data_IF_106954078623
#
_entry.id   IF_106954078623
#
_cell.length_a   1.000
_cell.length_b   1.000
_cell.length_c   1.000
_cell.angle_alpha   90.00
_cell.angle_beta   90.00
_cell.angle_gamma   90.00
#
_symmetry.space_group_name_H-M   'P 1'
#
loop_
_entity.id
_entity.type
_entity.pdbx_description
1 polymer ?
#
# COMPACT_ATOMS: atom_id res chain seq x y z
N UNK A 1 54.48 -7.32 -27.13
CA UNK A 1 55.03 -8.85 -27.77
C UNK A 1 54.04 -9.54 -27.00
N UNK A 2 54.05 -10.61 -28.17
CA UNK A 2 52.57 -11.89 -27.83
C UNK A 2 53.90 -13.09 -27.29
N UNK A 3 53.44 -13.40 -26.33
CA UNK A 3 53.51 -15.42 -26.70
C UNK A 3 52.68 -16.24 -25.71
N UNK A 4 52.05 -16.90 -26.69
CA UNK A 4 51.42 -18.04 -26.46
C UNK A 4 51.68 -19.42 -26.98
N UNK A 5 51.72 -20.58 -25.68
CA UNK A 5 52.29 -21.59 -25.83
C UNK A 5 50.80 -22.69 -25.13
N UNK A 6 50.07 -23.19 -25.92
CA UNK A 6 49.44 -24.65 -25.52
C UNK A 6 49.92 -25.46 -24.78
N UNK A 7 49.21 -26.34 -23.65
CA UNK A 7 48.42 -27.68 -24.27
C UNK A 7 48.94 -28.79 -23.69
N UNK A 8 48.78 -29.64 -22.56
CA UNK A 8 48.68 -31.13 -22.54
C UNK A 8 47.76 -31.88 -21.85
N UNK A 9 47.45 -32.43 -22.11
CA UNK A 9 46.70 -33.56 -21.96
C UNK A 9 46.54 -34.43 -20.90
N UNK A 10 46.12 -34.82 -19.95
CA UNK A 10 46.00 -36.80 -19.89
C UNK A 10 44.26 -36.78 -19.17
N UNK A 11 44.06 -37.91 -19.72
CA UNK A 11 43.03 -38.79 -19.83
C UNK A 11 43.57 -40.15 -18.59
N UNK A 12 42.46 -40.06 -17.43
CA UNK A 12 42.93 -41.24 -16.78
C UNK A 12 41.52 -41.55 -16.08
N UNK A 13 40.19 -42.63 -17.18
CA UNK A 13 39.38 -43.36 -16.82
C UNK A 13 39.82 -44.05 -15.93
N UNK A 14 39.16 -44.52 -14.89
CA UNK A 14 39.03 -45.55 -13.93
C UNK A 14 37.86 -45.84 -13.28
N UNK A 15 37.16 -47.07 -13.99
CA UNK A 15 35.09 -47.67 -13.59
C UNK A 15 35.92 -48.26 -12.00
N UNK A 16 34.94 -48.23 -11.24
CA UNK A 16 34.54 -49.47 -10.54
C UNK A 16 32.74 -49.13 -9.92
N UNK A 17 31.88 -49.63 -9.50
CA UNK A 17 30.72 -50.04 -9.24
C UNK A 17 31.07 -50.60 -7.80
N UNK A 18 30.56 -50.09 -6.69
CA UNK A 18 30.48 -50.52 -5.07
C UNK A 18 28.50 -50.60 -5.31
N UNK A 19 27.65 -51.15 -4.83
CA UNK A 19 26.59 -51.25 -4.36
C UNK A 19 26.65 -51.78 -2.89
N UNK A 20 26.31 -51.13 -1.86
CA UNK A 20 26.08 -51.33 -0.75
C UNK A 20 24.68 -50.82 -0.49
N UNK A 21 23.78 -51.73 0.16
CA UNK A 21 22.40 -51.10 0.39
C UNK A 21 22.38 -50.50 2.04
N UNK A 22 21.05 -50.20 2.71
CA UNK A 22 20.36 -50.15 3.62
C UNK A 22 20.96 -48.61 4.36
N UNK A 23 20.18 -47.69 4.99
CA UNK A 23 19.89 -47.52 6.01
C UNK A 23 18.81 -46.26 5.89
N UNK A 24 17.65 -46.09 6.13
CA UNK A 24 16.83 -44.88 6.72
C UNK A 24 17.60 -43.83 7.35
N UNK A 25 17.39 -42.56 7.42
CA UNK A 25 17.45 -41.34 8.36
C UNK A 25 17.20 -40.14 7.73
N UNK A 26 15.91 -39.41 7.28
CA UNK A 26 16.24 -37.83 7.53
C UNK A 26 17.22 -37.00 7.55
N UNK A 27 17.08 -36.37 6.90
CA UNK A 27 17.82 -34.85 6.35
C UNK A 27 16.92 -33.49 5.59
N UNK A 28 15.60 -33.73 5.98
CA UNK A 28 15.26 -32.98 5.54
C UNK A 28 14.82 -31.54 7.28
N UNK A 29 15.45 -31.01 6.81
CA UNK A 29 15.75 -29.48 7.76
C UNK A 29 15.49 -28.61 6.80
N UNK A 30 15.12 -28.70 5.37
CA UNK A 30 14.69 -27.36 4.81
C UNK A 30 13.64 -26.57 6.35
N UNK A 31 14.40 -25.50 7.06
CA UNK A 31 13.42 -24.63 7.42
C UNK A 31 12.23 -23.81 6.64
N UNK A 32 11.90 -24.35 6.03
CA UNK A 32 10.78 -23.44 5.68
C UNK A 32 9.49 -23.22 6.96
N UNK A 33 10.41 -21.98 7.55
CA UNK A 33 9.10 -20.95 8.04
C UNK A 33 8.23 -20.88 7.33
N UNK A 34 7.08 -21.81 6.43
CA UNK A 34 5.71 -21.71 5.98
C UNK A 34 5.15 -20.24 6.76
N UNK A 35 4.66 -19.43 5.89
CA UNK A 35 3.57 -18.30 6.64
C UNK A 35 3.34 -19.19 7.65
N UNK A 36 2.46 -18.86 8.41
CA UNK A 36 1.90 -19.51 9.32
C UNK A 36 0.40 -19.32 8.85
N UNK A 37 -0.77 -20.13 7.77
CA UNK A 37 -1.66 -19.52 7.12
C UNK A 37 -2.85 -19.63 8.03
N UNK A 38 -2.82 -18.26 8.62
CA UNK A 38 -3.96 -18.04 9.57
C UNK A 38 -5.59 -18.18 8.84
N UNK A 39 -6.08 -18.32 9.57
CA UNK A 39 -7.45 -19.18 9.37
C UNK A 39 -8.34 -18.03 9.07
N UNK A 40 -9.50 -17.88 8.44
CA UNK A 40 -10.24 -17.22 8.44
C UNK A 40 -11.57 -16.31 9.94
N UNK A 41 -11.46 -17.22 10.27
CA UNK A 41 -11.81 -16.88 11.90
C UNK A 41 -10.68 -15.80 12.83
N UNK A 42 -9.39 -16.23 12.66
CA UNK A 42 -8.26 -15.53 12.56
C UNK A 42 -8.02 -14.04 12.26
N UNK A 43 -8.77 -13.71 11.22
CA UNK A 43 -8.01 -12.93 10.13
C UNK A 43 -9.49 -11.94 10.08
N UNK A 44 -10.64 -12.38 10.94
CA UNK A 44 -11.80 -12.10 10.98
C UNK A 44 -11.66 -10.98 13.04
N UNK A 45 -11.21 -11.78 13.47
CA UNK A 45 -10.75 -11.58 14.83
C UNK A 45 -9.97 -10.19 14.94
N UNK A 46 -9.16 -10.15 14.88
CA UNK A 46 -7.61 -9.52 14.25
C UNK A 46 -8.31 -7.60 13.02
N UNK A 47 -8.82 -8.29 12.59
CA UNK A 47 -9.81 -6.91 11.57
C UNK A 47 -10.53 -6.29 12.36
N UNK A 48 -11.89 -7.37 12.96
CA UNK A 48 -12.55 -6.72 13.93
C UNK A 48 -12.11 -5.64 15.36
N UNK A 49 -10.34 -6.59 15.86
CA UNK A 49 -9.82 -5.69 16.93
C UNK A 49 -9.83 -3.79 16.31
N UNK A 50 -8.92 -3.91 15.16
CA UNK A 50 -8.30 -2.50 14.98
C UNK A 50 -10.01 -1.90 14.32
N UNK A 51 -11.23 -2.48 14.02
CA UNK A 51 -12.71 -1.54 13.58
C UNK A 51 -12.93 -0.90 15.73
N UNK A 52 -12.40 -2.03 16.41
CA UNK A 52 -13.01 -1.79 17.46
C UNK A 52 -12.14 -0.79 18.41
N UNK A 53 -10.90 -0.66 17.88
CA UNK A 53 -10.09 0.51 18.34
C UNK A 53 -10.55 1.83 17.46
N UNK A 54 -10.41 1.46 16.00
CA UNK A 54 -10.95 2.93 15.65
C UNK A 54 -12.49 3.56 16.03
N UNK A 55 -13.43 2.58 16.48
CA UNK A 55 -14.64 2.70 17.43
C UNK A 55 -14.62 3.12 18.30
N UNK A 56 -13.78 3.01 19.49
CA UNK A 56 -13.42 3.10 20.64
C UNK A 56 -12.72 4.42 20.55
N UNK A 57 -11.65 5.15 19.60
CA UNK A 57 -11.22 6.47 19.52
C UNK A 57 -12.27 7.67 18.90
N UNK A 58 -13.22 7.19 18.66
CA UNK A 58 -14.25 8.36 17.95
C UNK A 58 -15.18 8.45 19.00
N UNK A 59 -14.63 8.00 20.13
CA UNK A 59 -15.94 7.97 21.66
C UNK A 59 -14.94 8.92 21.99
N UNK A 60 -13.91 9.42 22.14
CA UNK A 60 -12.83 10.39 22.70
C UNK A 60 -12.92 11.80 22.34
N UNK A 61 -13.92 13.01 22.91
CA UNK A 61 -14.02 14.06 22.29
C UNK A 61 -12.52 15.10 22.89
N UNK A 62 -12.19 15.84 22.22
CA UNK A 62 -11.27 16.86 21.52
C UNK A 62 -10.76 17.05 22.84
N UNK A 63 -11.89 17.62 24.19
CA UNK A 63 -11.26 18.16 25.64
C UNK A 63 -11.41 17.08 26.71
N UNK A 64 -10.99 15.83 26.34
CA UNK A 64 -11.18 14.61 26.99
C UNK A 64 -10.11 13.31 27.08
N UNK A 65 -8.92 14.27 25.97
CA UNK A 65 -7.75 13.07 25.57
C UNK A 65 -6.84 13.02 26.85
N UNK A 66 -6.86 14.45 27.73
CA UNK A 66 -5.76 13.99 28.88
C UNK A 66 -6.35 13.52 30.11
N UNK A 67 -7.59 12.88 29.90
CA UNK A 67 -8.82 13.02 31.58
C UNK A 67 -8.58 11.53 31.35
N UNK A 68 -8.76 10.74 32.25
CA UNK A 68 -8.59 9.46 32.43
C UNK A 68 -10.39 9.24 32.36
N UNK A 69 -10.76 7.66 31.40
CA UNK A 69 -10.58 7.09 31.35
C UNK A 69 -9.36 7.19 30.30
N UNK A 70 -9.56 8.07 29.21
CA UNK A 70 -9.00 8.01 28.19
C UNK A 70 -7.49 8.37 27.75
N UNK A 71 -6.79 9.12 28.76
CA UNK A 71 -4.92 9.19 28.76
C UNK A 71 -4.66 7.94 28.62
N UNK A 72 -4.78 6.95 29.84
CA UNK A 72 -4.73 5.80 29.63
C UNK A 72 -4.90 4.87 28.52
N UNK A 73 -6.02 4.63 27.87
CA UNK A 73 -6.27 4.39 26.64
C UNK A 73 -5.57 4.70 25.79
N UNK A 74 -5.55 5.82 25.50
CA UNK A 74 -4.32 6.65 24.78
C UNK A 74 -2.93 6.07 24.56
N UNK A 75 -2.40 6.10 25.97
CA UNK A 75 -1.17 6.16 25.91
C UNK A 75 -0.74 4.22 25.67
N UNK A 76 -1.57 3.53 26.40
CA UNK A 76 -1.80 2.10 25.82
C UNK A 76 -1.72 1.83 24.38
N UNK A 77 -2.05 2.84 23.78
CA UNK A 77 -2.27 2.16 22.36
C UNK A 77 -1.67 3.30 21.38
N UNK A 78 -0.75 3.99 21.82
CA UNK A 78 0.44 5.15 21.17
C UNK A 78 0.91 4.51 19.91
N UNK A 79 1.47 2.59 20.09
CA UNK A 79 1.79 2.50 19.01
C UNK A 79 0.74 2.61 17.53
N UNK A 80 -0.29 2.26 18.27
CA UNK A 80 -1.25 1.73 16.84
C UNK A 80 -2.08 2.99 16.58
N UNK A 81 -2.10 3.81 16.87
CA UNK A 81 -2.85 5.09 16.59
C UNK A 81 -2.04 6.59 15.90
N UNK A 82 -2.40 7.23 15.80
CA UNK A 82 -1.79 8.52 15.32
C UNK A 82 -2.72 9.95 15.35
N UNK A 83 -2.22 11.18 15.68
CA UNK A 83 -3.43 12.15 16.32
C UNK A 83 -3.46 13.01 14.94
N UNK A 84 -4.26 13.53 14.61
CA UNK A 84 -4.81 14.50 13.56
C UNK A 84 -5.12 15.63 14.30
N UNK A 85 -4.34 16.47 13.97
CA UNK A 85 -3.91 18.16 14.70
C UNK A 85 -5.76 18.57 14.18
N UNK A 86 -5.36 18.82 12.93
CA UNK A 86 -6.63 19.38 11.74
C UNK A 86 -8.03 18.81 12.39
N UNK A 87 -8.18 17.72 12.35
CA UNK A 87 -9.42 16.98 13.06
C UNK A 87 -9.53 17.29 14.84
N UNK A 88 -8.45 17.39 15.55
CA UNK A 88 -8.04 17.11 17.06
C UNK A 88 -8.54 15.54 17.51
N UNK A 89 -8.44 15.10 16.52
CA UNK A 89 -8.73 13.07 16.70
C UNK A 89 -7.82 12.51 16.54
N UNK A 90 -8.22 11.12 17.15
CA UNK A 90 -7.08 9.99 16.58
C UNK A 90 -7.21 8.97 16.03
N UNK A 91 -6.88 8.33 15.36
CA UNK A 91 -6.95 7.85 14.42
C UNK A 91 -6.06 6.18 14.52
N UNK A 92 -6.73 5.10 14.17
CA UNK A 92 -5.76 3.91 14.57
C UNK A 92 -5.10 4.01 12.58
N UNK A 93 -3.66 3.81 12.36
CA UNK A 93 -2.68 3.64 11.68
C UNK A 93 -2.90 2.76 10.34
N UNK A 94 -3.02 3.65 9.74
CA UNK A 94 -3.61 2.75 7.89
C UNK A 94 -2.46 1.74 7.84
N UNK A 95 -1.68 1.66 7.98
CA UNK A 95 -0.11 0.78 7.84
C UNK A 95 -0.90 -0.23 8.68
N UNK A 96 -1.47 -0.17 9.92
CA UNK A 96 -1.94 -1.68 10.38
C UNK A 96 -2.90 -2.55 9.46
N UNK A 97 -3.86 -1.88 8.81
CA UNK A 97 -4.89 -2.39 8.04
C UNK A 97 -4.14 -2.97 6.62
N UNK A 98 -3.42 -2.04 6.07
CA UNK A 98 -2.17 -2.73 5.06
C UNK A 98 -1.77 -4.07 5.17
N UNK A 99 -0.86 -4.24 6.33
CA UNK A 99 -0.16 -4.80 6.89
C UNK A 99 -1.05 -6.33 7.26
N UNK A 100 -2.24 -6.00 7.86
CA UNK A 100 -3.33 -7.35 7.88
C UNK A 100 -3.60 -7.84 6.77
N UNK A 101 -4.07 -7.30 5.87
CA UNK A 101 -4.41 -7.11 4.44
C UNK A 101 -3.51 -8.06 3.81
N UNK A 102 -2.08 -8.02 3.44
CA UNK A 102 -1.03 -8.41 3.36
C UNK A 102 -0.81 -10.04 3.99
N UNK A 103 -0.89 -9.72 5.50
CA UNK A 103 -0.49 -10.98 6.23
C UNK A 103 -1.75 -12.11 5.77
N UNK A 104 -2.87 -12.03 5.77
CA UNK A 104 -3.99 -12.55 5.30
C UNK A 104 -4.38 -12.57 3.36
N UNK A 105 -3.50 -12.49 2.57
CA UNK A 105 -3.73 -12.19 1.40
C UNK A 105 -4.00 -13.27 0.38
N UNK A 106 -4.02 -14.44 0.61
CA UNK A 106 -4.38 -15.50 0.62
C UNK A 106 -5.82 -16.31 0.52
N UNK A 107 -6.49 -15.29 1.71
CA UNK A 107 -8.27 -15.44 2.12
C UNK A 107 -8.79 -14.17 1.60
N UNK A 108 -10.10 -14.59 1.27
CA UNK A 108 -11.00 -13.82 0.58
C UNK A 108 -11.58 -12.23 1.27
N UNK A 109 -11.19 -12.32 3.06
CA UNK A 109 -11.32 -11.00 3.34
C UNK A 109 -10.21 -9.96 3.19
N UNK A 110 -8.92 -10.09 3.13
CA UNK A 110 -8.15 -9.47 2.97
C UNK A 110 -8.34 -8.51 1.98
N UNK A 111 -9.42 -8.38 0.57
CA UNK A 111 -9.97 -7.42 0.30
C UNK A 111 -10.62 -6.50 1.03
N UNK A 112 -11.53 -7.00 1.59
CA UNK A 112 -11.94 -6.21 2.61
C UNK A 112 -11.40 -5.61 3.72
N UNK A 113 -10.02 -6.31 4.10
CA UNK A 113 -9.18 -5.52 4.62
C UNK A 113 -8.31 -3.98 4.54
N UNK A 114 -8.15 -4.58 3.29
CA UNK A 114 -7.88 -3.52 2.28
C UNK A 114 -8.57 -2.32 2.19
N UNK A 115 -9.67 -2.69 2.07
CA UNK A 115 -11.12 -1.41 1.42
C UNK A 115 -10.94 -0.69 2.57
N UNK A 116 -10.82 -1.28 3.32
CA UNK A 116 -10.84 -0.34 5.30
C UNK A 116 -9.52 -0.01 4.98
N UNK A 117 -8.66 -0.25 5.28
CA UNK A 117 -7.14 0.92 5.10
C UNK A 117 -7.58 1.93 3.86
N UNK A 118 -8.08 1.46 2.67
CA UNK A 118 -8.33 2.85 1.57
C UNK A 118 -9.45 4.12 2.61
N UNK A 119 -10.17 3.18 3.32
CA UNK A 119 -10.90 4.59 4.02
C UNK A 119 -11.00 5.02 5.05
N UNK A 120 -9.85 4.70 5.53
CA UNK A 120 -9.16 4.59 7.37
C UNK A 120 -8.74 6.63 7.31
N UNK A 121 -9.18 7.27 7.83
CA UNK A 121 -8.69 8.54 7.97
C UNK A 121 -7.19 8.51 7.80
N UNK A 122 -6.46 9.47 7.59
CA UNK A 122 -4.83 9.85 7.30
C UNK A 122 -5.04 11.55 8.39
N UNK A 123 -3.97 11.29 9.50
CA UNK A 123 -3.96 12.75 9.42
C UNK A 123 -3.16 13.97 9.37
N UNK A 124 -3.68 14.87 9.77
CA UNK A 124 -3.16 15.84 8.41
C UNK A 124 -3.95 16.53 7.41
N UNK A 125 -3.94 17.74 6.67
CA UNK A 125 -4.36 18.00 5.61
C UNK A 125 -3.87 19.07 4.65
N UNK A 126 -4.30 18.79 3.40
CA UNK A 126 -3.16 19.38 2.00
C UNK A 126 -3.27 20.79 1.89
N UNK A 127 -4.37 21.55 2.35
CA UNK A 127 -4.13 22.97 2.70
C UNK A 127 -4.39 23.44 0.88
N UNK A 128 -4.86 22.42 -0.19
CA UNK A 128 -5.20 23.21 -1.96
C UNK A 128 -3.78 22.40 -2.43
N UNK A 129 -2.36 21.83 -1.48
CA UNK A 129 -1.65 21.70 -2.10
C UNK A 129 -1.97 20.32 -3.21
N UNK A 130 -1.58 20.66 -4.44
CA UNK A 130 -2.04 19.36 -5.49
C UNK A 130 -1.00 17.78 -5.08
N UNK A 131 0.53 18.41 -4.81
CA UNK A 131 0.80 17.07 -4.47
C UNK A 131 0.48 16.70 -3.26
N UNK A 132 0.09 17.00 -2.20
CA UNK A 132 -0.84 16.35 -1.01
C UNK A 132 -1.86 15.60 -1.46
N UNK A 133 -2.74 16.05 -2.24
CA UNK A 133 -4.18 15.59 -2.52
C UNK A 133 -3.87 14.22 -3.20
N UNK A 134 -2.70 14.62 -4.24
CA UNK A 134 -2.43 13.29 -5.05
C UNK A 134 -2.05 12.00 -4.45
N UNK A 135 -0.96 12.06 -3.58
CA UNK A 135 -0.45 11.62 -2.45
C UNK A 135 -1.17 10.83 -1.41
N UNK A 136 -2.00 11.42 -1.13
CA UNK A 136 -3.63 11.18 -0.55
C UNK A 136 -4.33 9.58 -1.18
N UNK A 137 -4.65 10.46 -2.29
CA UNK A 137 -5.63 9.17 -2.96
C UNK A 137 -4.29 8.17 -3.55
N UNK A 138 -3.17 8.44 -3.57
CA UNK A 138 -2.48 7.45 -4.21
C UNK A 138 -1.91 6.35 -2.95
N UNK A 139 -1.63 6.74 -1.37
CA UNK A 139 -1.75 5.49 -0.91
C UNK A 139 -2.99 5.52 -0.14
N UNK A 140 -4.29 5.49 -0.40
CA UNK A 140 -5.55 4.87 -0.13
C UNK A 140 -6.01 4.28 -1.47
N UNK A 141 -6.79 4.78 -2.18
CA UNK A 141 -7.49 4.12 -3.27
C UNK A 141 -6.75 4.00 -4.44
N UNK A 142 -5.94 4.23 -5.05
CA UNK A 142 -4.65 3.54 -5.69
C UNK A 142 -4.26 2.48 -4.88
N UNK A 143 -3.62 1.84 -3.65
CA UNK A 143 -3.22 1.45 -3.29
C UNK A 143 -4.21 -0.09 -3.13
N UNK A 144 -5.03 0.67 -2.52
CA UNK A 144 -5.93 -0.19 -2.84
C UNK A 144 -6.67 -1.04 -4.55
N UNK A 145 -6.45 -0.36 -5.38
CA UNK A 145 -6.85 -0.76 -6.47
C UNK A 145 -5.16 -1.33 -7.30
N UNK A 146 -4.17 -1.33 -7.01
CA UNK A 146 -2.79 -1.59 -7.09
C UNK A 146 -2.36 -3.22 -6.13
N UNK A 147 -3.35 -3.75 -5.48
CA UNK A 147 -3.32 -4.99 -4.76
C UNK A 147 -4.42 -5.89 -5.11
N UNK A 148 -5.82 -5.01 -5.49
CA UNK A 148 -6.94 -5.94 -5.88
C UNK A 148 -7.49 -5.06 -6.69
N UNK A 149 -6.56 -5.10 -8.30
CA UNK A 149 -7.29 -4.56 -9.36
C UNK A 149 -8.83 -5.23 -9.61
N UNK A 150 -8.97 -6.21 -9.68
CA UNK A 150 -10.49 -7.13 -9.72
C UNK A 150 -10.90 -7.31 -8.19
N UNK A 151 -10.88 -6.39 -7.27
CA UNK A 151 -11.80 -6.64 -5.71
C UNK A 151 -12.75 -6.05 -6.30
N UNK A 152 -13.32 -6.87 -4.99
CA UNK A 152 -15.23 -6.40 -4.79
C UNK A 152 -15.37 -4.38 -5.02
N UNK A 153 -14.50 -3.70 -4.60
CA UNK A 153 -14.69 -2.29 -4.26
C UNK A 153 -13.94 -1.63 -5.55
N UNK A 154 -13.45 -2.21 -6.60
CA UNK A 154 -12.32 -1.46 -7.52
C UNK A 154 -13.20 -0.29 -8.30
N UNK A 155 -14.38 -0.95 -8.46
CA UNK A 155 -15.51 -0.22 -9.54
C UNK A 155 -15.66 0.81 -8.52
N UNK A 156 -16.17 0.68 -6.88
CA UNK A 156 -15.92 1.94 -6.51
C UNK A 156 -15.36 3.20 -6.07
N UNK A 157 -14.14 2.38 -5.93
CA UNK A 157 -12.72 3.33 -6.00
C UNK A 157 -12.13 4.12 -7.09
N UNK A 158 -12.75 3.52 -8.17
CA UNK A 158 -12.39 4.25 -9.64
C UNK A 158 -13.57 5.65 -9.59
N UNK A 159 -15.18 5.35 -9.28
CA UNK A 159 -15.43 6.41 -9.08
C UNK A 159 -15.72 7.48 -8.11
N UNK A 160 -15.58 7.06 -7.19
CA UNK A 160 -14.41 8.19 -5.74
C UNK A 160 -13.37 8.56 -6.54
N UNK A 161 -12.61 8.44 -7.18
CA UNK A 161 -11.17 8.63 -7.86
C UNK A 161 -11.27 9.52 -8.84
N UNK A 162 -12.55 9.23 -9.42
CA UNK A 162 -13.11 10.21 -10.70
C UNK A 162 -13.94 11.42 -10.20
N UNK A 163 -14.72 11.49 -9.68
CA UNK A 163 -15.27 12.35 -8.99
C UNK A 163 -14.54 13.74 -7.69
N UNK A 164 -13.54 12.62 -7.30
CA UNK A 164 -12.94 13.20 -6.49
C UNK A 164 -11.69 14.70 -7.05
N UNK A 165 -11.15 14.17 -8.08
CA UNK A 165 -10.35 14.74 -9.32
C UNK A 165 -10.66 15.45 -9.80
N UNK A 166 -12.30 15.71 -10.43
CA UNK A 166 -13.26 16.52 -10.91
C UNK A 166 -12.86 18.38 -11.19
N UNK A 167 -12.53 18.74 -9.52
CA UNK A 167 -12.50 19.73 -9.41
C UNK A 167 -11.29 19.99 -9.68
N UNK A 168 -10.24 19.42 -9.25
CA UNK A 168 -8.49 19.55 -9.61
C UNK A 168 -8.17 19.90 -10.82
N UNK A 169 -8.99 18.93 -11.69
CA UNK A 169 -8.72 18.74 -13.34
C UNK A 169 -8.95 20.49 -13.91
N UNK A 170 -10.57 20.67 -12.77
CA UNK A 170 -11.13 21.91 -13.37
C UNK A 170 -10.38 23.27 -13.29
N UNK A 171 -9.67 22.86 -12.23
CA UNK A 171 -8.58 24.32 -11.98
C UNK A 171 -6.78 24.25 -12.37
N UNK A 172 -6.51 22.78 -12.64
CA UNK A 172 -5.73 23.08 -13.66
C UNK A 172 -4.91 24.18 -14.42
N UNK A 173 -3.63 25.05 -13.68
CA UNK A 173 -3.12 26.31 -14.45
C UNK A 173 -3.91 27.49 -13.61
N UNK A 174 -4.64 27.13 -13.53
CA UNK A 174 -5.69 28.38 -12.42
C UNK A 174 -5.24 28.71 -10.88
N UNK A 175 -4.89 27.66 -10.67
CA UNK A 175 -4.36 27.30 -9.14
C UNK A 175 -5.39 28.71 -8.33
N UNK A 176 -6.65 28.24 -8.66
CA UNK A 176 -7.56 29.00 -7.59
C UNK A 176 -8.24 28.26 -6.70
N UNK A 177 -8.16 27.20 -6.43
CA UNK A 177 -8.68 26.17 -5.50
C UNK A 177 -7.78 25.30 -5.18
N UNK A 178 -6.39 25.16 -6.07
CA UNK A 178 -5.37 24.21 -5.74
C UNK A 178 -4.15 24.42 -6.08
N UNK A 179 -3.04 24.59 -5.29
CA UNK A 179 -1.39 24.83 -5.92
C UNK A 179 -0.86 23.87 -6.34
N UNK A 180 -0.29 24.15 -7.82
CA UNK A 180 0.17 23.44 -8.23
C UNK A 180 2.07 23.33 -7.52
N UNK A 181 3.07 22.39 -8.25
CA UNK A 181 3.97 22.13 -7.50
C UNK A 181 4.67 23.52 -8.26
N UNK A 182 5.66 24.30 -7.67
CA UNK A 182 6.46 25.75 -7.73
C UNK A 182 8.00 25.29 -8.53
N UNK A 183 8.13 24.48 -7.75
CA UNK A 183 9.50 24.41 -7.97
C UNK A 183 10.37 22.94 -8.66
N UNK A 184 10.93 22.71 -9.47
CA UNK A 184 11.31 21.64 -10.08
C UNK A 184 11.58 20.01 -9.14
N UNK A 185 12.11 20.19 -8.09
CA UNK A 185 12.05 18.97 -7.15
C UNK A 185 10.47 18.77 -7.38
N UNK A 186 9.73 19.73 -6.91
CA UNK A 186 8.34 18.94 -6.37
C UNK A 186 7.60 18.76 -7.62
N UNK A 187 8.18 19.15 -9.01
CA UNK A 187 7.24 18.50 -9.94
C UNK A 187 7.97 16.81 -10.41
N UNK A 188 9.01 17.13 -10.03
CA UNK A 188 9.83 15.91 -10.45
C UNK A 188 9.41 14.42 -9.70
N UNK A 189 8.89 14.76 -7.91
CA UNK A 189 7.94 14.19 -7.28
C UNK A 189 6.48 14.20 -7.52
N UNK A 190 5.79 15.09 -8.36
CA UNK A 190 5.24 15.08 -9.10
C UNK A 190 4.76 13.98 -10.19
N UNK A 191 5.37 13.98 -10.82
CA UNK A 191 5.86 13.55 -12.24
C UNK A 191 6.25 11.40 -11.82
N UNK A 192 6.71 11.11 -10.97
CA UNK A 192 6.98 10.02 -10.49
C UNK A 192 6.01 9.64 -9.84
N UNK A 193 5.34 10.33 -8.95
CA UNK A 193 3.75 9.98 -8.14
C UNK A 193 3.03 9.40 -9.47
N UNK A 194 2.73 10.42 -10.50
CA UNK A 194 1.68 10.02 -11.13
C UNK A 194 1.81 9.10 -12.31
N UNK A 195 3.52 8.66 -12.58
CA UNK A 195 3.84 7.52 -13.41
C UNK A 195 3.64 6.13 -12.58
N UNK A 196 3.46 6.21 -11.39
CA UNK A 196 3.56 5.13 -10.55
C UNK A 196 1.87 4.86 -10.32
N UNK A 197 1.10 5.81 -10.42
CA UNK A 197 -0.91 5.83 -10.16
C UNK A 197 -0.90 5.29 -12.16
N UNK A 198 -0.40 6.23 -12.36
CA UNK A 198 -0.80 5.45 -14.33
C UNK A 198 -0.82 4.44 -14.47
N UNK A 199 0.24 3.65 -13.88
CA UNK A 199 0.72 2.27 -14.25
C UNK A 199 -0.53 1.01 -13.56
N UNK A 200 -0.75 1.44 -12.49
CA UNK A 200 -1.50 0.74 -11.56
C UNK A 200 -2.60 1.12 -12.23
N UNK A 201 -3.30 2.17 -12.64
CA UNK A 201 -4.63 2.01 -12.83
C UNK A 201 -4.73 1.18 -14.32
N UNK A 202 -3.70 1.38 -14.89
CA UNK A 202 -4.10 0.56 -16.78
C UNK A 202 -3.82 -0.60 -16.52
N UNK A 203 -4.04 -1.49 -15.06
CA UNK A 203 -4.15 -3.25 -15.18
C UNK A 203 -5.47 -3.36 -14.59
N UNK A 204 -6.06 -2.24 -13.94
CA UNK A 204 -7.52 -2.21 -13.31
C UNK A 204 -8.59 -2.49 -14.48
N UNK A 205 -9.53 -3.83 -14.41
CA UNK A 205 -9.95 -4.24 -16.20
C UNK A 205 -11.49 -3.69 -16.05
N UNK A 206 -11.57 -2.39 -15.54
CA UNK A 206 -12.85 -1.94 -15.57
C UNK A 206 -13.03 -0.43 -16.47
N UNK A 207 -14.23 -0.37 -17.28
CA UNK A 207 -14.09 0.66 -18.24
C UNK A 207 -13.68 1.70 -17.77
N UNK A 208 -14.16 2.29 -16.28
CA UNK A 208 -13.91 3.58 -16.25
C UNK A 208 -12.93 3.96 -15.75
N UNK A 209 -11.58 3.13 -15.84
CA UNK A 209 -9.95 3.11 -15.74
C UNK A 209 -9.17 4.15 -16.58
N UNK A 210 -10.40 4.03 -17.79
CA UNK A 210 -9.72 5.42 -18.89
C UNK A 210 -10.09 6.46 -18.79
N UNK A 211 -11.80 6.93 -17.69
CA UNK A 211 -11.39 8.35 -17.59
C UNK A 211 -10.42 8.64 -16.74
N UNK A 212 -10.21 8.10 -15.54
CA UNK A 212 -9.55 8.28 -14.43
C UNK A 212 -7.94 8.15 -15.09
N UNK A 213 -7.74 7.30 -15.87
CA UNK A 213 -6.03 7.79 -17.08
C UNK A 213 -6.06 8.99 -17.41
N UNK A 214 -7.09 9.33 -18.14
CA UNK A 214 -7.12 10.74 -18.88
C UNK A 214 -6.79 11.87 -17.48
N UNK A 215 -8.01 12.04 -16.66
CA UNK A 215 -7.37 12.79 -15.48
C UNK A 215 -6.22 12.78 -14.82
N UNK A 216 -5.70 11.71 -14.36
CA UNK A 216 -4.17 11.72 -14.34
C UNK A 216 -2.96 12.35 -15.36
N UNK A 217 -2.84 12.05 -16.58
CA UNK A 217 -1.95 12.46 -17.61
C UNK A 217 -2.33 13.69 -18.05
N UNK A 218 -3.59 14.40 -17.55
CA UNK A 218 -4.14 15.81 -17.69
C UNK A 218 -3.07 16.64 -16.75
N UNK A 219 -3.35 16.36 -15.52
CA UNK A 219 -2.49 16.58 -14.36
C UNK A 219 -1.10 16.68 -14.73
N UNK A 220 -0.66 15.52 -15.23
CA UNK A 220 0.99 15.79 -15.49
C UNK A 220 1.45 16.43 -16.91
N UNK A 221 0.74 16.32 -17.72
CA UNK A 221 0.74 17.36 -18.90
C UNK A 221 0.77 18.82 -18.24
N UNK A 222 0.06 19.57 -17.54
CA UNK A 222 -0.18 21.11 -17.03
C UNK A 222 1.09 21.06 -16.08
N UNK A 223 1.87 20.46 -15.76
CA UNK A 223 3.26 20.59 -14.57
C UNK A 223 4.32 19.87 -15.03
N UNK A 224 4.62 19.25 -16.47
CA UNK A 224 6.19 18.88 -17.10
C UNK A 224 6.59 19.70 -17.11
N UNK A 225 6.53 20.84 -16.96
CA UNK A 225 8.13 22.63 -17.30
C UNK A 225 8.46 22.66 -15.96
#
# INVERSE_FOLDING_TARGET
MKFSYQLLSYFAAITAAAVFGLSAESAAAQNATSPIAGTTSQARAEFKRLLDLQAALKKITMNRQDREPHRSFLKKNEKNIVYSEPSAEYYVQSRLFWSLSEKYNHLPIADEIAWAAARNPLPGECEGYLNCYLYVIRTTDIEYLSRYPNGKYSKQALRELISGLESTVADLGKNEMHTGPAEASERAELAKMLGEMLTIVSKVPHPEASQLLSQLKRIGETYRQ
#
